data_IF_580881679432
#
_entry.id   IF_580881679432
#
_cell.length_a   1.000
_cell.length_b   1.000
_cell.length_c   1.000
_cell.angle_alpha   90.00
_cell.angle_beta   90.00
_cell.angle_gamma   90.00
#
_symmetry.space_group_name_H-M   'P 1'
#
loop_
_entity.id
_entity.type
_entity.pdbx_description
1 polymer ?
#
# COMPACT_ATOMS: atom_id res chain seq x y z
N UNK A 1 8.30 -23.88 9.95
CA UNK A 1 7.86 -22.96 8.99
C UNK A 1 6.86 -22.06 9.54
N UNK A 2 6.88 -21.57 11.06
CA UNK A 2 6.03 -21.19 11.30
C UNK A 2 7.12 -19.07 11.59
N UNK A 3 8.29 -19.46 11.29
CA UNK A 3 9.22 -18.28 11.31
C UNK A 3 9.29 -17.72 10.22
N UNK A 4 9.03 -18.20 9.17
CA UNK A 4 8.82 -17.13 7.75
C UNK A 4 7.81 -16.52 7.51
N UNK A 5 6.68 -17.01 8.29
CA UNK A 5 5.36 -16.22 8.23
C UNK A 5 5.44 -15.05 8.79
N UNK A 6 5.86 -15.10 10.21
CA UNK A 6 5.97 -13.99 11.32
C UNK A 6 7.23 -12.85 10.81
N UNK A 7 7.87 -13.52 9.86
CA UNK A 7 8.99 -12.37 9.48
C UNK A 7 8.63 -11.12 7.93
N UNK A 8 7.37 -12.32 7.40
CA UNK A 8 6.70 -11.70 5.68
C UNK A 8 5.62 -10.96 6.55
N UNK A 9 4.72 -11.10 7.38
CA UNK A 9 4.13 -10.20 8.80
C UNK A 9 4.89 -8.66 9.17
N UNK A 10 5.83 -9.06 9.56
CA UNK A 10 6.24 -8.02 9.81
C UNK A 10 7.05 -7.33 8.73
N UNK A 11 7.30 -7.62 7.18
CA UNK A 11 8.03 -6.65 6.26
C UNK A 11 6.62 -6.27 5.91
N UNK A 12 5.60 -6.72 5.82
CA UNK A 12 4.40 -6.28 5.13
C UNK A 12 4.28 -4.86 5.89
N UNK A 13 4.08 -5.39 7.66
CA UNK A 13 3.84 -4.07 8.53
C UNK A 13 4.44 -2.75 8.36
N UNK A 14 6.10 -3.02 7.87
CA UNK A 14 7.04 -1.94 7.93
C UNK A 14 6.49 -1.39 6.43
N UNK A 15 6.41 -1.82 5.42
CA UNK A 15 5.74 -1.59 3.73
C UNK A 15 4.78 -0.83 4.11
N UNK A 16 3.44 -1.25 4.64
CA UNK A 16 2.40 -0.44 4.76
C UNK A 16 3.06 1.00 5.88
N UNK A 17 3.69 1.17 6.65
CA UNK A 17 3.77 2.17 7.92
C UNK A 17 4.81 3.11 6.95
N UNK A 18 5.59 2.48 5.96
CA UNK A 18 6.66 3.46 4.86
C UNK A 18 5.74 4.12 3.72
N UNK A 19 4.62 3.27 3.18
CA UNK A 19 4.11 3.98 2.64
C UNK A 19 2.99 5.05 2.99
N UNK A 20 2.64 5.10 3.97
CA UNK A 20 2.02 6.24 4.88
C UNK A 20 2.79 7.48 5.37
N UNK A 21 4.00 6.81 5.66
CA UNK A 21 4.96 8.15 5.08
C UNK A 21 5.11 9.22 4.67
N UNK A 22 4.92 8.18 3.29
CA UNK A 22 5.22 8.81 1.93
C UNK A 22 3.86 9.76 1.62
N UNK A 23 2.48 10.08 2.17
CA UNK A 23 1.57 10.62 1.77
C UNK A 23 1.76 12.12 1.85
N UNK A 24 1.56 12.84 1.16
CA UNK A 24 1.48 14.05 1.64
C UNK A 24 0.41 14.71 2.66
N UNK A 25 0.71 15.17 3.89
CA UNK A 25 0.26 15.40 5.11
C UNK A 25 -1.47 15.76 5.11
N UNK A 26 -1.75 16.56 4.05
CA UNK A 26 -3.51 17.07 3.12
C UNK A 26 -4.14 15.25 3.62
N UNK A 27 -3.66 14.18 2.63
CA UNK A 27 -4.29 13.37 2.28
C UNK A 27 -3.91 12.49 4.03
N UNK A 28 -3.19 12.31 4.74
CA UNK A 28 -3.05 11.55 5.70
C UNK A 28 -4.35 11.44 6.58
N UNK A 29 -5.41 12.29 6.48
CA UNK A 29 -6.24 12.05 7.73
C UNK A 29 -7.73 11.32 6.57
N UNK A 30 -7.98 11.14 5.56
CA UNK A 30 -8.89 10.22 4.55
C UNK A 30 -8.18 9.21 3.94
N UNK A 31 -6.99 9.30 3.46
CA UNK A 31 -6.43 8.09 2.51
C UNK A 31 -6.09 6.76 3.50
N UNK A 32 -6.27 6.16 3.52
CA UNK A 32 -6.03 4.99 3.93
C UNK A 32 -5.22 3.80 3.41
N UNK A 33 -4.20 3.18 3.69
CA UNK A 33 -3.33 2.39 2.81
C UNK A 33 -3.56 1.00 3.53
N UNK A 34 -3.66 -0.08 2.79
CA UNK A 34 -3.85 -1.16 2.84
C UNK A 34 -3.21 -2.03 2.23
N UNK A 35 -3.30 -3.75 2.72
CA UNK A 35 -2.89 -5.08 1.93
C UNK A 35 -3.44 -5.18 1.24
N UNK A 36 -4.04 -5.74 -0.16
CA UNK A 36 -5.05 -6.22 -0.49
C UNK A 36 -5.01 -7.47 -0.41
N UNK A 37 -6.24 -8.11 -0.33
CA UNK A 37 -6.79 -9.35 0.68
C UNK A 37 -7.40 -10.26 -0.83
N UNK A 38 -8.08 -9.37 -2.24
CA UNK A 38 -8.43 -9.97 -3.13
C UNK A 38 -7.22 -11.15 -3.82
N UNK A 39 -8.22 -11.85 -4.45
CA UNK A 39 -7.22 -13.10 -5.31
C UNK A 39 -7.06 -12.40 -6.33
N UNK A 40 -5.25 -12.66 -6.71
CA UNK A 40 -4.42 -11.88 -7.70
C UNK A 40 -5.13 -10.48 -8.30
N UNK A 41 -5.01 -9.46 -7.14
CA UNK A 41 -5.16 -8.47 -7.43
C UNK A 41 -4.49 -7.64 -8.46
N UNK A 42 -4.88 -6.31 -8.92
CA UNK A 42 -4.05 -5.20 -8.89
C UNK A 42 -3.01 -4.58 -8.51
N UNK A 43 -1.85 -4.17 -8.80
CA UNK A 43 -0.71 -3.90 -8.31
C UNK A 43 -1.08 -2.99 -7.11
N UNK A 44 -1.93 -1.88 -7.30
CA UNK A 44 -2.36 -1.06 -6.55
C UNK A 44 -3.72 -0.59 -7.11
N UNK A 45 -4.90 -0.71 -6.59
CA UNK A 45 -6.14 -0.05 -6.75
C UNK A 45 -6.51 0.57 -5.45
N UNK A 46 -7.20 1.99 -5.82
CA UNK A 46 -7.71 2.81 -5.51
C UNK A 46 -9.42 2.89 -5.21
N UNK A 47 -9.87 2.61 -3.89
CA UNK A 47 -11.76 2.32 -3.62
C UNK A 47 -12.03 3.19 -2.80
N UNK A 48 -13.34 3.96 -3.29
CA UNK A 48 -13.90 5.19 -2.12
C UNK A 48 -14.64 3.65 -1.54
N UNK A 49 -14.54 4.45 0.06
CA UNK A 49 -14.57 3.31 0.95
C UNK A 49 -15.78 4.42 2.01
N UNK A 50 -16.05 5.63 1.48
CA UNK A 50 -17.01 6.25 2.63
C UNK A 50 -16.75 8.23 1.99
N UNK A 51 -17.89 8.54 2.70
CA UNK A 51 -17.58 9.89 2.77
C UNK A 51 -16.52 10.87 2.38
N UNK A 52 -16.00 10.99 1.29
CA UNK A 52 -14.52 11.59 1.01
C UNK A 52 -13.34 10.52 1.53
N UNK A 53 -13.89 9.66 2.03
CA UNK A 53 -12.01 8.70 2.08
C UNK A 53 -11.88 7.68 0.93
N UNK A 54 -10.21 7.47 1.02
CA UNK A 54 -9.98 6.49 -0.05
C UNK A 54 -9.11 5.76 0.52
N UNK A 55 -9.69 4.34 0.13
CA UNK A 55 -8.28 3.64 0.22
C UNK A 55 -7.43 2.86 -0.63
N UNK A 56 -6.71 3.09 -0.62
CA UNK A 56 -5.42 2.38 -1.52
C UNK A 56 -4.59 0.75 -1.02
N UNK A 57 -5.30 -0.18 -1.68
CA UNK A 57 -4.86 -0.91 -1.25
C UNK A 57 -3.65 -1.95 -2.48
N UNK A 58 -2.83 -2.06 -1.98
CA UNK A 58 -1.34 -2.91 -2.46
C UNK A 58 -1.17 -3.99 -2.34
N UNK A 59 -0.81 -5.02 -3.61
CA UNK A 59 -0.43 -6.24 -3.34
C UNK A 59 0.96 -6.68 -3.06
N UNK A 60 1.32 -6.77 -1.59
CA UNK A 60 2.09 -6.34 -1.16
C UNK A 60 3.63 -7.96 -1.36
N UNK A 61 3.13 -8.88 -2.35
CA UNK A 61 3.80 -10.26 -2.70
C UNK A 61 4.18 -9.95 -4.14
N UNK A 62 3.49 -9.07 -4.90
CA UNK A 62 4.22 -8.35 -5.93
C UNK A 62 4.97 -6.88 -5.96
N UNK A 63 4.46 -6.52 -5.07
CA UNK A 63 4.98 -5.12 -4.68
C UNK A 63 6.50 -5.58 -4.41
N UNK A 64 6.92 -6.56 -3.34
CA UNK A 64 8.21 -6.77 -2.48
C UNK A 64 8.87 -7.00 -3.49
N UNK A 65 8.35 -7.66 -5.25
CA UNK A 65 9.65 -7.59 -5.85
C UNK A 65 10.08 -6.75 -6.77
N UNK A 66 9.47 -5.57 -6.36
CA UNK A 66 9.77 -4.44 -7.30
C UNK A 66 10.60 -3.36 -6.73
N UNK A 67 11.78 -2.86 -7.51
CA UNK A 67 12.71 -2.02 -6.53
C UNK A 67 12.02 -1.35 -5.87
N UNK A 68 13.11 -0.21 -4.68
CA UNK A 68 12.21 0.63 -3.71
C UNK A 68 12.41 1.78 -4.69
N UNK A 69 12.82 2.24 -5.22
CA UNK A 69 12.81 3.56 -6.29
C UNK A 69 11.32 3.92 -6.97
N UNK A 70 11.38 2.41 -7.41
CA UNK A 70 9.92 2.21 -8.84
C UNK A 70 8.66 1.98 -7.42
N UNK A 71 8.75 1.57 -6.48
CA UNK A 71 7.80 1.15 -5.32
C UNK A 71 7.63 2.94 -5.11
N UNK A 72 7.90 3.76 -4.88
CA UNK A 72 7.94 4.97 -4.47
C UNK A 72 7.36 5.87 -5.80
N UNK A 73 7.54 5.68 -6.82
CA UNK A 73 7.38 6.27 -8.52
C UNK A 73 5.75 5.59 -8.17
N UNK A 74 5.48 4.53 -8.42
CA UNK A 74 4.01 3.76 -8.39
C UNK A 74 3.31 4.60 -7.63
N UNK A 75 3.84 4.57 -5.84
CA UNK A 75 2.91 4.90 -5.66
C UNK A 75 2.68 6.13 -5.29
N UNK A 76 3.80 7.30 -5.48
CA UNK A 76 3.15 8.41 -5.79
C UNK A 76 2.52 8.82 -7.21
N UNK A 77 2.50 8.36 -8.02
CA UNK A 77 1.63 8.30 -9.58
C UNK A 77 0.15 8.36 -8.82
N UNK A 78 0.04 7.02 -8.42
CA UNK A 78 -1.40 6.74 -7.59
C UNK A 78 -1.92 7.82 -6.79
N UNK A 79 -1.36 8.12 -6.02
CA UNK A 79 -1.89 9.20 -4.67
C UNK A 79 -1.95 10.35 -5.62
N UNK A 80 -1.29 10.68 -6.66
CA UNK A 80 -1.68 12.12 -7.39
C UNK A 80 -2.80 11.97 -8.31
N UNK A 81 -3.67 10.85 -8.17
CA UNK A 81 -4.33 10.70 -8.87
C UNK A 81 -5.62 10.67 -7.99
N UNK A 82 -5.99 10.97 -6.64
CA UNK A 82 -6.49 11.29 -5.87
C UNK A 82 -6.80 12.86 -5.72
#
# INVERSE_FOLDING_TARGET
>A
MTSFATSTVRADLGELRRLKTLLPPELRSWVSIEASTAVNPPLITCEEIGKDQVEVQVDLMKWDQLALDQRNLLFWHEVARI
#
